data_IF_893234897380
#
_entry.id   IF_893234897380
#
_cell.length_a   1.000
_cell.length_b   1.000
_cell.length_c   1.000
_cell.angle_alpha   90.00
_cell.angle_beta   90.00
_cell.angle_gamma   90.00
#
_symmetry.space_group_name_H-M   'P 1'
#
loop_
_entity.id
_entity.type
_entity.pdbx_description
1 polymer ?
#
# COMPACT_ATOMS: atom_id res chain seq x y z
N UNK A 1 3.20 7.90 20.25
CA UNK A 1 3.31 6.63 19.46
C UNK A 1 1.96 5.89 19.49
N UNK A 2 0.93 5.93 18.96
CA UNK A 2 -0.49 4.77 18.93
C UNK A 2 -0.06 3.44 18.46
N UNK A 3 -0.92 2.27 19.09
CA UNK A 3 -0.56 1.20 19.28
C UNK A 3 -0.85 0.53 17.77
N UNK A 4 -0.17 -0.61 17.26
CA UNK A 4 -0.10 -1.46 15.97
C UNK A 4 -1.99 -1.37 15.38
N UNK A 5 -2.90 -1.60 17.05
CA UNK A 5 -4.15 -2.10 17.31
C UNK A 5 -4.75 -0.37 17.00
N UNK A 6 -4.24 0.41 17.19
CA UNK A 6 -5.45 1.93 17.12
C UNK A 6 -4.87 2.40 15.57
N UNK A 7 -4.19 2.03 15.08
CA UNK A 7 -3.69 2.07 13.75
C UNK A 7 -4.60 0.91 12.76
N UNK A 8 -4.95 -0.07 13.07
CA UNK A 8 -5.34 -1.15 12.60
C UNK A 8 -7.11 -0.43 12.65
N UNK A 9 -7.30 -0.43 13.82
CA UNK A 9 -8.96 0.79 14.11
C UNK A 9 -9.13 2.09 13.16
N UNK A 10 -7.97 2.84 12.96
CA UNK A 10 -7.92 3.56 12.38
C UNK A 10 -8.49 3.27 10.31
N UNK A 11 -7.62 2.50 10.36
CA UNK A 11 -8.23 1.98 8.78
C UNK A 11 -9.29 0.87 8.53
N UNK A 12 -9.71 0.21 9.70
CA UNK A 12 -11.45 0.43 9.99
C UNK A 12 -12.16 1.19 9.98
N UNK A 13 -12.53 2.20 10.36
CA UNK A 13 -12.71 3.51 10.07
C UNK A 13 -13.16 4.15 8.70
N UNK A 14 -12.25 4.46 8.20
CA UNK A 14 -11.88 4.89 7.33
C UNK A 14 -12.50 3.84 6.30
N UNK A 15 -12.82 2.66 6.47
CA UNK A 15 -13.59 1.63 5.05
C UNK A 15 -15.07 1.89 5.83
N UNK A 16 -15.45 2.14 6.94
CA UNK A 16 -16.76 2.36 7.26
C UNK A 16 -17.17 3.59 6.93
N UNK A 17 -16.87 4.47 6.80
CA UNK A 17 -17.30 5.89 6.43
C UNK A 17 -17.89 6.18 5.24
N UNK A 18 -17.74 7.11 4.82
CA UNK A 18 -19.13 7.66 3.18
C UNK A 18 -17.37 8.06 2.45
N UNK A 19 -16.74 8.67 2.91
CA UNK A 19 -16.20 9.60 1.24
C UNK A 19 -14.83 8.39 1.20
N UNK A 20 -14.28 9.11 -0.28
CA UNK A 20 -13.48 8.35 -0.31
C UNK A 20 -11.96 9.29 -0.92
N UNK A 21 -10.78 8.56 -0.15
CA UNK A 21 -9.83 8.91 -0.03
C UNK A 21 -8.27 8.46 -0.84
N UNK A 22 -7.40 9.49 -0.86
CA UNK A 22 -6.43 9.04 -1.37
C UNK A 22 -5.52 8.74 -0.80
N UNK A 23 -4.46 6.88 -0.73
CA UNK A 23 -3.76 6.95 0.12
C UNK A 23 -2.60 8.12 0.36
N UNK A 24 -1.35 8.15 0.90
CA UNK A 24 -0.32 8.70 0.84
C UNK A 24 0.66 7.54 0.18
N UNK A 25 1.11 7.91 -1.08
CA UNK A 25 2.23 6.83 -1.49
C UNK A 25 3.37 6.80 -0.62
N UNK A 26 3.76 5.34 0.49
CA UNK A 26 4.71 5.69 1.23
C UNK A 26 5.82 4.44 0.92
N UNK A 27 6.86 4.41 1.20
CA UNK A 27 7.78 3.37 0.61
C UNK A 27 9.19 3.28 1.63
N UNK A 28 9.27 4.18 2.42
CA UNK A 28 10.16 3.98 3.87
C UNK A 28 10.17 4.78 5.02
N UNK A 29 10.78 5.00 6.00
CA UNK A 29 10.66 5.71 7.28
C UNK A 29 10.72 7.32 6.96
N UNK A 30 10.86 7.95 6.09
CA UNK A 30 10.64 9.52 5.43
C UNK A 30 9.26 9.62 5.19
N UNK A 31 9.08 8.90 4.03
CA UNK A 31 7.85 8.95 3.01
C UNK A 31 6.36 8.98 4.25
N UNK A 32 6.95 8.07 5.11
CA UNK A 32 5.80 7.44 5.69
C UNK A 32 5.40 8.99 7.21
N UNK A 33 6.40 9.47 7.50
CA UNK A 33 6.72 10.95 7.90
C UNK A 33 6.08 11.65 7.55
N UNK A 34 6.43 12.47 6.18
CA UNK A 34 5.88 13.20 5.46
C UNK A 34 4.74 13.19 5.16
N UNK A 35 4.03 11.72 4.89
CA UNK A 35 2.25 11.65 4.75
C UNK A 35 1.80 11.75 6.28
N UNK A 36 2.08 11.41 7.02
CA UNK A 36 1.92 11.21 8.64
C UNK A 36 1.60 13.29 8.81
N UNK A 37 2.66 14.31 8.69
CA UNK A 37 2.92 15.25 8.95
C UNK A 37 1.71 16.16 7.89
N UNK A 38 1.51 15.56 7.30
CA UNK A 38 0.36 16.08 5.51
C UNK A 38 -1.00 15.39 5.70
N UNK A 39 -1.04 14.85 6.38
CA UNK A 39 -2.38 14.82 7.58
C UNK A 39 -3.03 13.69 6.42
N UNK A 40 -2.60 13.15 5.37
CA UNK A 40 -2.77 11.84 5.41
C UNK A 40 -3.51 10.51 6.24
N UNK A 41 -5.01 9.97 5.93
CA UNK A 41 -5.18 9.03 7.18
C UNK A 41 -4.91 7.79 6.76
N UNK A 42 -4.45 7.66 5.34
CA UNK A 42 -4.15 6.18 5.51
C UNK A 42 -2.71 6.30 4.43
N UNK A 43 -1.42 5.50 4.27
CA UNK A 43 -0.29 5.18 3.61
C UNK A 43 -0.51 3.72 3.02
N UNK A 44 -0.56 3.75 1.57
CA UNK A 44 0.03 2.48 0.79
C UNK A 44 1.19 2.37 0.39
N UNK A 45 1.62 1.12 0.81
CA UNK A 45 2.80 0.70 0.69
C UNK A 45 2.40 -0.62 -0.43
N UNK A 46 2.45 -0.07 -1.55
CA UNK A 46 3.15 -0.95 -3.03
C UNK A 46 3.76 -1.57 -3.17
N UNK A 47 3.80 -3.07 -3.95
CA UNK A 47 4.52 -3.57 -3.93
C UNK A 47 5.76 -3.25 -5.26
N UNK A 48 5.42 -2.46 -6.47
CA UNK A 48 6.20 -1.57 -7.36
C UNK A 48 7.07 -0.62 -6.83
N UNK A 49 6.37 0.32 -5.22
CA UNK A 49 7.03 1.18 -4.49
C UNK A 49 8.39 0.64 -3.41
N UNK A 50 8.12 -0.70 -3.02
CA UNK A 50 8.80 -1.76 -2.59
C UNK A 50 9.63 -2.18 -3.59
N UNK A 51 9.86 -2.71 -4.59
CA UNK A 51 10.56 -3.42 -5.50
C UNK A 51 11.44 -2.03 -5.83
N UNK A 52 11.08 -0.77 -6.51
CA UNK A 52 11.93 0.28 -6.50
C UNK A 52 12.77 0.80 -5.42
N UNK A 53 12.23 0.91 -4.08
CA UNK A 53 12.95 0.98 -3.23
C UNK A 53 14.05 0.18 -2.49
N UNK A 54 13.81 -0.97 -2.47
CA UNK A 54 14.60 -1.99 -1.78
C UNK A 54 15.50 -2.58 -2.54
N UNK A 55 15.45 -3.18 -3.92
CA UNK A 55 16.26 -3.80 -5.26
C UNK A 55 16.37 -3.23 -6.00
N UNK A 56 15.95 -2.06 -6.24
CA UNK A 56 16.54 -0.80 -7.68
C UNK A 56 15.68 -1.67 -8.57
N UNK A 57 14.50 -2.34 -8.50
CA UNK A 57 14.18 -3.61 -9.50
C UNK A 57 12.81 -3.52 -10.59
N UNK A 58 11.96 -3.59 -11.19
CA UNK A 58 10.84 -3.72 -11.52
C UNK A 58 9.57 -4.20 -10.71
N UNK A 59 8.59 -4.21 -10.82
CA UNK A 59 7.59 -5.12 -10.23
C UNK A 59 7.35 -6.13 -10.65
N UNK A 60 8.19 -7.01 -10.94
CA UNK A 60 7.73 -8.48 -11.47
C UNK A 60 7.85 -9.59 -10.87
N UNK A 61 7.52 -9.63 -9.05
CA UNK A 61 7.42 -10.34 -7.94
C UNK A 61 8.87 -10.62 -7.78
N UNK A 62 10.28 -10.25 -7.91
CA UNK A 62 11.48 -10.43 -7.47
C UNK A 62 11.24 -9.89 -6.06
N UNK A 63 10.86 -9.22 -4.95
CA UNK A 63 11.10 -8.60 -3.80
C UNK A 63 10.27 -10.08 -3.19
N UNK A 64 11.35 -10.32 -1.89
CA UNK A 64 10.77 -11.40 -1.54
C UNK A 64 10.21 -10.80 0.31
N UNK A 65 9.40 -11.72 0.53
CA UNK A 65 8.34 -11.57 1.86
C UNK A 65 9.11 -10.87 2.74
N UNK A 66 10.48 -11.31 3.11
CA UNK A 66 11.34 -10.84 4.61
C UNK A 66 12.15 -9.32 4.20
N UNK A 67 11.97 -9.20 2.32
CA UNK A 67 12.56 -7.95 2.63
C UNK A 67 11.33 -6.64 2.67
N UNK A 68 10.00 -7.11 2.18
CA UNK A 68 8.68 -6.06 2.12
C UNK A 68 8.33 -6.37 3.57
N UNK A 69 8.79 -7.46 4.58
CA UNK A 69 8.15 -8.05 5.94
C UNK A 69 9.06 -6.29 7.13
N UNK A 70 10.35 -6.75 6.65
CA UNK A 70 11.41 -5.91 7.27
C UNK A 70 11.37 -3.90 6.99
N UNK A 71 11.04 -3.75 5.60
CA UNK A 71 10.56 -2.58 5.05
C UNK A 71 9.38 -1.89 5.74
N UNK A 72 8.64 -2.71 6.02
CA UNK A 72 7.05 -2.62 6.71
C UNK A 72 7.34 -2.32 8.09
N UNK A 73 8.44 -3.15 8.78
CA UNK A 73 8.60 -3.11 10.06
C UNK A 73 9.28 -1.49 10.37
N UNK A 74 10.61 -0.86 9.17
CA UNK A 74 11.09 0.01 9.48
C UNK A 74 9.81 1.36 9.41
N UNK A 75 9.01 1.25 8.55
CA UNK A 75 7.79 2.15 8.44
C UNK A 75 6.91 2.30 9.84
N UNK A 76 6.60 1.51 9.92
CA UNK A 76 5.55 1.25 11.03
C UNK A 76 6.47 1.77 12.45
N UNK A 77 7.48 1.94 12.75
CA UNK A 77 8.34 1.86 13.79
C UNK A 77 8.56 3.84 13.69
N UNK A 78 8.61 4.27 12.02
CA UNK A 78 9.06 5.44 11.94
C UNK A 78 8.03 6.66 12.59
N UNK A 79 6.41 6.33 12.43
CA UNK A 79 5.08 6.90 12.19
C UNK A 79 3.81 6.30 12.85
N UNK A 80 2.98 7.04 12.98
CA UNK A 80 2.02 6.33 13.19
C UNK A 80 0.62 6.44 12.35
N UNK A 81 0.79 6.50 10.93
CA UNK A 81 0.02 6.57 9.85
C UNK A 81 -0.79 5.04 9.80
N UNK A 82 -1.72 4.60 9.86
CA UNK A 82 -2.28 3.42 9.58
C UNK A 82 -1.67 2.99 7.62
N UNK A 83 -0.96 1.83 7.58
CA UNK A 83 -0.38 1.30 6.13
C UNK A 83 -1.21 0.29 5.61
N UNK A 84 -1.97 0.21 4.70
CA UNK A 84 -2.05 -0.66 3.95
C UNK A 84 -1.21 -1.14 2.65
N UNK A 85 -1.08 -2.50 3.16
CA UNK A 85 0.29 -3.35 2.07
C UNK A 85 -0.18 -3.78 1.42
N UNK A 86 0.80 -4.03 -0.12
CA UNK A 86 0.42 -4.23 -1.06
C UNK A 86 0.93 -5.86 -0.59
N UNK A 87 0.47 -6.84 -0.86
CA UNK A 87 1.14 -7.96 -0.69
C UNK A 87 1.22 -9.19 -1.70
N UNK A 88 1.29 -8.65 -2.87
CA UNK A 88 0.54 -9.48 -4.55
C UNK A 88 0.12 -10.56 -4.29
N UNK A 89 0.68 -11.80 -4.57
CA UNK A 89 -0.05 -12.64 -4.53
C UNK A 89 0.06 -13.52 -3.37
N UNK A 90 0.65 -13.00 -2.37
CA UNK A 90 0.72 -13.67 -0.91
C UNK A 90 2.06 -14.11 -1.09
N UNK A 91 3.12 -14.89 -2.07
CA UNK A 91 4.65 -15.08 -1.99
C UNK A 91 4.60 -16.38 -1.85
N UNK A 92 3.37 -17.11 -2.36
CA UNK A 92 3.34 -18.58 -3.10
C UNK A 92 1.79 -19.05 -2.79
N UNK A 93 1.82 -20.41 -2.60
CA UNK A 93 -0.10 -20.56 -2.03
C UNK A 93 -0.30 -20.54 -1.32
N UNK A 94 -1.46 -20.93 -0.38
CA UNK A 94 -2.67 -20.54 0.05
C UNK A 94 -1.84 -20.77 1.93
N UNK A 95 -0.96 -21.86 2.17
CA UNK A 95 -0.50 -21.37 3.24
C UNK A 95 1.47 -20.68 3.02
N UNK A 96 1.53 -20.19 1.94
CA UNK A 96 2.67 -19.08 2.06
C UNK A 96 1.82 -18.00 2.12
N UNK A 97 0.51 -17.50 1.94
CA UNK A 97 -0.35 -16.54 2.37
C UNK A 97 -0.06 -16.55 3.86
N UNK A 98 -0.59 -17.81 4.37
CA UNK A 98 -0.54 -17.91 6.21
C UNK A 98 0.49 -16.69 6.47
N UNK A 99 1.60 -17.25 6.21
CA UNK A 99 2.72 -16.58 6.59
C UNK A 99 2.90 -15.40 6.47
N UNK A 100 2.75 -14.79 4.71
CA UNK A 100 2.59 -13.28 4.96
C UNK A 100 2.17 -12.40 5.48
N UNK A 101 0.48 -12.97 6.31
CA UNK A 101 -0.27 -12.03 6.60
C UNK A 101 0.58 -12.53 8.58
N UNK A 102 1.22 -13.24 9.17
CA UNK A 102 1.58 -13.40 10.27
C UNK A 102 2.88 -12.66 10.39
N UNK A 103 3.69 -12.69 9.26
CA UNK A 103 4.64 -11.59 9.36
C UNK A 103 4.64 -10.10 8.79
N UNK A 104 3.57 -9.47 7.97
CA UNK A 104 3.10 -8.21 8.22
C UNK A 104 1.98 -7.94 9.47
N UNK A 105 1.57 -8.41 9.62
CA UNK A 105 0.79 -8.21 11.28
C UNK A 105 1.64 -7.86 12.10
N UNK A 106 2.80 -9.01 12.00
CA UNK A 106 3.90 -8.59 13.69
C UNK A 106 4.53 -7.31 13.02
N UNK A 107 5.01 -7.15 11.67
CA UNK A 107 5.57 -6.01 11.46
C UNK A 107 4.17 -4.36 11.60
N UNK A 108 3.35 -4.77 11.70
CA UNK A 108 2.71 -3.45 12.11
C UNK A 108 1.85 -2.57 11.07
N UNK A 109 1.89 -3.32 10.04
CA UNK A 109 0.73 -3.36 9.16
C UNK A 109 -0.41 -3.31 9.65
N UNK A 110 -1.52 -2.15 9.29
CA UNK A 110 -2.98 -1.95 9.58
C UNK A 110 -3.72 -2.74 8.44
N UNK A 111 -3.29 -3.04 7.61
CA UNK A 111 -3.97 -4.11 6.14
C UNK A 111 -3.35 -4.19 5.37
N UNK A 112 -3.96 -5.89 4.58
CA UNK A 112 -2.85 -5.94 3.54
C UNK A 112 -3.96 -6.10 2.36
N UNK A 113 -3.37 -6.40 1.34
CA UNK A 113 -4.12 -7.12 -0.40
C UNK A 113 -3.50 -8.43 -0.49
N UNK A 114 -4.24 -9.19 -0.73
CA UNK A 114 -4.21 -10.67 -1.07
C UNK A 114 -4.77 -10.96 -2.45
N UNK A 115 -3.70 -11.11 -3.82
CA UNK A 115 -4.66 -10.86 -5.08
C UNK A 115 -4.74 -12.53 -5.49
N UNK A 116 -5.25 -12.48 -6.80
CA UNK A 116 -5.29 -13.67 -7.96
C UNK A 116 -4.67 -13.61 -8.88
N UNK A 117 -3.60 -12.44 -9.01
CA UNK A 117 -2.89 -13.01 -10.63
C UNK A 117 -1.78 -14.03 -10.15
N UNK A 118 -1.35 -14.75 -11.35
CA UNK A 118 -0.62 -15.91 -11.11
C UNK A 118 0.95 -15.24 -11.23
N UNK A 119 1.78 -15.24 -10.08
CA UNK A 119 3.13 -14.46 -9.64
C UNK A 119 4.26 -15.50 -9.32
N UNK A 120 5.10 -15.34 -9.43
CA UNK A 120 5.91 -15.10 -10.52
C UNK A 120 5.39 -15.16 -12.04
N UNK A 121 5.66 -14.92 -13.16
CA UNK A 121 5.20 -14.94 -14.37
C UNK A 121 5.47 -16.08 -14.52
N UNK A 122 4.70 -16.92 -15.20
CA UNK A 122 5.05 -18.20 -15.95
C UNK A 122 6.46 -18.71 -17.19
N UNK A 123 7.30 -19.59 -16.58
CA UNK A 123 8.44 -19.46 -18.34
C UNK A 123 7.61 -19.34 -19.87
N UNK A 124 8.09 -18.27 -20.53
CA UNK A 124 7.19 -18.36 -21.57
C UNK A 124 6.09 -17.62 -21.74
N UNK A 125 5.58 -17.12 -20.42
CA UNK A 125 4.31 -16.19 -20.40
C UNK A 125 4.57 -14.89 -19.89
N UNK A 126 4.41 -14.37 -21.52
CA UNK A 126 4.48 -12.23 -21.43
C UNK A 126 3.00 -12.07 -20.83
N UNK A 127 1.91 -12.57 -20.80
CA UNK A 127 0.30 -11.83 -20.75
C UNK A 127 0.05 -12.47 -18.93
N UNK A 128 -0.12 -11.34 -18.51
CA UNK A 128 -0.91 -11.68 -16.98
C UNK A 128 -1.82 -12.60 -17.20
N UNK A 129 -2.03 -13.80 -15.51
CA UNK A 129 -2.29 -14.77 -15.94
C UNK A 129 -3.43 -14.68 -14.70
N UNK A 130 -4.32 -15.19 -14.32
CA UNK A 130 -4.74 -15.46 -13.15
C UNK A 130 -4.87 -16.95 -12.63
N UNK A 131 -4.53 -17.33 -11.51
CA UNK A 131 -5.36 -18.26 -10.68
C UNK A 131 -6.68 -18.39 -10.79
N UNK A 132 -6.85 -19.98 -10.70
CA UNK A 132 -8.31 -20.31 -10.77
C UNK A 132 -9.04 -19.85 -9.76
N UNK A 133 -10.52 -19.33 -9.97
CA UNK A 133 -11.55 -19.10 -8.62
C UNK A 133 -11.12 -19.54 -7.49
N UNK A 134 -11.46 -20.86 -7.33
CA UNK A 134 -10.82 -21.59 -6.32
C UNK A 134 -9.93 -21.86 -5.44
N UNK A 135 -9.21 -21.38 -6.40
CA UNK A 135 -6.90 -20.97 -5.71
C UNK A 135 -7.23 -19.62 -4.75
N UNK A 136 -7.49 -18.91 -6.01
CA UNK A 136 -8.42 -17.52 -5.14
C UNK A 136 -8.62 -17.14 -4.07
N UNK A 137 -10.16 -17.97 -4.04
CA UNK A 137 -10.52 -17.84 -2.71
C UNK A 137 -10.09 -18.83 -1.89
N UNK A 138 -9.34 -19.89 -1.94
CA UNK A 138 -8.12 -20.37 -1.03
C UNK A 138 -7.10 -19.88 -0.43
N UNK A 139 -7.00 -18.73 -1.00
CA UNK A 139 -5.62 -17.81 -0.63
C UNK A 139 -6.04 -16.68 0.45
N UNK A 140 -7.33 -16.15 -0.27
CA UNK A 140 -7.91 -15.36 0.72
C UNK A 140 -8.85 -16.01 2.29
N UNK A 141 -9.55 -17.35 2.15
CA UNK A 141 -9.79 -18.05 3.73
C UNK A 141 -8.53 -18.16 4.22
N UNK A 142 -7.32 -18.49 4.02
CA UNK A 142 -5.77 -18.74 4.47
C UNK A 142 -5.37 -17.48 4.96
N UNK A 143 -5.69 -16.21 4.57
CA UNK A 143 -5.37 -14.97 5.06
C UNK A 143 -6.05 -14.71 5.88
N UNK A 144 -7.43 -14.84 6.01
CA UNK A 144 -8.31 -14.67 7.17
C UNK A 144 -8.40 -15.49 8.13
N UNK A 145 -8.11 -16.67 8.19
CA UNK A 145 -7.82 -17.56 9.20
C UNK A 145 -6.30 -17.78 9.65
N UNK A 146 -5.25 -16.79 9.53
CA UNK A 146 -3.79 -16.37 9.85
C UNK A 146 -3.48 -15.25 10.53
N UNK A 147 -5.16 -14.36 10.22
CA UNK A 147 -4.93 -13.35 10.92
C UNK A 147 -5.17 -13.52 12.98
N UNK A 148 -4.17 -12.50 13.08
CA UNK A 148 -4.55 -12.75 14.84
C UNK A 148 -5.20 -11.96 15.49
N UNK A 149 -4.84 -10.00 15.11
CA UNK A 149 -5.54 -9.40 15.72
C UNK A 149 -6.51 -9.00 14.66
N UNK A 150 -8.33 -9.17 14.97
CA UNK A 150 -9.46 -8.88 14.55
C UNK A 150 -9.51 -7.51 13.38
N UNK A 151 -8.95 -6.68 14.07
CA UNK A 151 -8.65 -5.26 13.73
C UNK A 151 -7.66 -5.36 12.69
N UNK A 152 -7.04 -5.90 12.09
CA UNK A 152 -6.13 -6.06 10.54
C UNK A 152 -7.11 -6.10 9.65
N UNK A 153 -6.84 -5.12 8.74
CA UNK A 153 -8.09 -5.51 7.76
C UNK A 153 -7.27 -6.30 6.28
N UNK A 154 -7.93 -7.46 5.81
CA UNK A 154 -7.54 -8.43 5.08
C UNK A 154 -8.50 -7.85 3.60
N UNK A 155 -8.27 -7.74 2.38
CA UNK A 155 -8.79 -6.83 1.51
C UNK A 155 -8.32 -8.55 0.34
N UNK A 156 -9.44 -8.44 -0.57
CA UNK A 156 -9.39 -9.65 -1.53
C UNK A 156 -9.10 -8.38 -3.15
N UNK A 157 -8.53 -8.83 -3.42
CA UNK A 157 -7.84 -8.18 -4.85
C UNK A 157 -8.03 -9.12 -5.71
N UNK A 158 -8.41 -8.71 -7.13
CA UNK A 158 -8.29 -8.98 -8.54
C UNK A 158 -8.23 -8.32 -9.47
N UNK A 159 -7.26 -8.54 -10.63
CA UNK A 159 -7.15 -8.24 -11.65
C UNK A 159 -7.93 -8.07 -12.63
N UNK A 160 -8.83 -9.57 -12.23
CA UNK A 160 -9.65 -10.07 -13.60
C UNK A 160 -10.52 -8.85 -14.85
N UNK A 161 -10.43 -8.07 -14.18
CA UNK A 161 -11.48 -6.97 -15.11
C UNK A 161 -10.06 -6.40 -16.37
N UNK A 162 -9.11 -6.88 -16.45
CA UNK A 162 -8.39 -6.05 -17.24
C UNK A 162 -7.48 -7.35 -17.96
N UNK A 163 -7.31 -8.71 -17.01
CA UNK A 163 -7.24 -9.94 -17.89
C UNK A 163 -7.75 -11.17 -18.46
N UNK A 164 -9.47 -10.89 -17.79
CA UNK A 164 -10.31 -12.04 -18.21
C UNK A 164 -11.24 -10.86 -18.97
N UNK A 165 -11.96 -10.89 -17.67
CA UNK A 165 -13.30 -9.57 -17.78
C UNK A 165 -13.80 -8.67 -16.18
N UNK A 166 -14.86 -8.08 -16.63
CA UNK A 166 -15.49 -7.32 -15.09
C UNK A 166 -16.11 -8.49 -14.32
N UNK A 167 -17.04 -9.30 -15.61
CA UNK A 167 -17.96 -10.44 -14.69
C UNK A 167 -17.33 -11.12 -14.03
N UNK A 168 -15.98 -11.78 -14.55
CA UNK A 168 -15.29 -12.40 -13.80
C UNK A 168 -14.70 -11.81 -12.34
N UNK A 169 -14.33 -10.41 -12.38
CA UNK A 169 -13.61 -9.48 -11.17
C UNK A 169 -14.93 -9.40 -10.67
N UNK A 170 -16.18 -9.11 -10.84
CA UNK A 170 -16.94 -9.24 -9.63
C UNK A 170 -17.67 -10.96 -9.32
N UNK A 171 -17.31 -11.53 -10.16
CA UNK A 171 -17.38 -12.78 -10.03
C UNK A 171 -16.84 -13.81 -8.57
N UNK A 172 -14.96 -13.10 -8.56
CA UNK A 172 -14.37 -13.48 -7.85
C UNK A 172 -14.25 -12.26 -6.66
N UNK A 173 -15.09 -11.29 -6.87
CA UNK A 173 -15.51 -10.59 -5.21
C UNK A 173 -16.64 -10.62 -4.56
N UNK A 174 -17.60 -11.53 -5.38
CA UNK A 174 -18.33 -11.87 -4.41
C UNK A 174 -18.35 -12.88 -3.56
N UNK A 175 -16.83 -14.19 -4.20
CA UNK A 175 -16.53 -15.06 -3.47
C UNK A 175 -15.83 -14.94 -2.40
N UNK A 176 -14.64 -13.68 -2.40
CA UNK A 176 -14.14 -13.31 -1.46
C UNK A 176 -15.03 -12.70 -0.28
N UNK A 177 -16.07 -11.56 -0.67
CA UNK A 177 -17.22 -11.03 0.41
C UNK A 177 -17.66 -12.00 0.96
N UNK A 178 -17.96 -13.56 0.29
CA UNK A 178 -18.76 -14.87 1.00
C UNK A 178 -18.07 -15.84 2.03
N UNK A 179 -16.78 -14.93 1.79
CA UNK A 179 -15.49 -15.51 2.64
C UNK A 179 -15.38 -15.03 3.93
N UNK A 180 -15.23 -13.71 4.06
CA UNK A 180 -15.68 -12.64 4.84
C UNK A 180 -14.47 -11.70 4.86
N UNK A 181 -13.90 -11.29 3.78
CA UNK A 181 -12.61 -10.01 3.42
C UNK A 181 -13.70 -8.75 3.99
N UNK A 182 -12.50 -7.70 4.34
CA UNK A 182 -12.97 -6.68 5.12
C UNK A 182 -13.39 -5.53 4.30
N UNK A 183 -12.95 -5.87 2.69
CA UNK A 183 -13.10 -5.37 1.71
C UNK A 183 -12.97 -5.54 -0.17
N UNK A 184 -13.08 -5.41 -0.77
CA UNK A 184 -12.55 -5.78 -2.44
C UNK A 184 -11.73 -4.99 -2.65
N UNK A 185 -10.98 -5.01 -3.24
CA UNK A 185 -10.43 -4.26 -5.00
C UNK A 185 -9.99 -4.61 -5.74
N UNK A 186 -10.34 -4.15 -6.83
CA UNK A 186 -10.29 -3.87 -7.98
C UNK A 186 -8.99 -2.80 -9.01
N UNK A 187 -8.79 -3.60 -9.81
CA UNK A 187 -8.06 -3.01 -10.90
C UNK A 187 -8.13 -3.46 -12.07
N UNK A 188 -8.08 -2.51 -13.21
CA UNK A 188 -8.50 -2.19 -14.45
C UNK A 188 -9.72 -2.26 -15.01
N UNK A 189 -10.76 -1.39 -13.65
CA UNK A 189 -11.93 -1.13 -14.04
C UNK A 189 -11.31 0.08 -15.24
N UNK A 190 -12.42 0.43 -16.45
CA UNK A 190 -11.85 1.30 -17.18
C UNK A 190 -13.27 2.22 -17.28
N UNK A 191 -13.91 2.12 -16.78
CA UNK A 191 -15.40 3.22 -16.97
C UNK A 191 -16.29 3.21 -15.81
N UNK A 192 -17.03 4.40 -15.61
CA UNK A 192 -17.97 4.48 -14.27
C UNK A 192 -18.74 3.39 -14.28
N UNK A 193 -19.40 3.15 -16.04
CA UNK A 193 -20.09 1.74 -15.35
C UNK A 193 -20.02 0.69 -15.11
N UNK A 194 -19.00 -0.21 -15.48
CA UNK A 194 -17.84 -1.43 -14.48
C UNK A 194 -17.54 -0.60 -13.59
N UNK A 195 -17.43 0.42 -12.73
CA UNK A 195 -17.67 0.69 -11.20
C UNK A 195 -19.30 0.38 -10.97
N UNK A 196 -19.53 1.60 -11.66
CA UNK A 196 -21.18 0.79 -10.98
C UNK A 196 -21.60 -0.56 -10.96
N UNK A 197 -21.99 -1.81 -11.92
CA UNK A 197 -21.99 -2.76 -12.14
C UNK A 197 -21.02 -3.59 -10.82
N UNK A 198 -19.38 -3.28 -10.54
CA UNK A 198 -18.67 -3.73 -9.53
C UNK A 198 -19.07 -3.59 -7.98
N UNK A 199 -19.94 -2.29 -7.82
CA UNK A 199 -20.05 -2.00 -7.24
C UNK A 199 -21.81 -1.86 -6.68
N UNK A 200 -22.34 -2.48 -7.06
CA UNK A 200 -23.54 -3.10 -7.12
C UNK A 200 -23.68 -4.32 -6.68
N UNK A 201 -22.67 -5.49 -7.44
CA UNK A 201 -22.72 -6.35 -6.88
C UNK A 201 -21.84 -6.85 -5.53
N UNK A 202 -21.24 -5.92 -4.88
CA UNK A 202 -20.77 -6.40 -3.21
C UNK A 202 -21.69 -5.23 -2.79
N UNK A 203 -21.59 -5.49 -1.08
CA UNK A 203 -21.75 -4.49 0.24
C UNK A 203 -20.82 -4.17 0.51
N UNK A 204 -19.66 -4.16 0.74
CA UNK A 204 -18.09 -4.21 1.33
C UNK A 204 -17.36 -2.80 0.70
N UNK A 205 -16.87 -2.17 1.60
CA UNK A 205 -15.88 -0.91 1.19
C UNK A 205 -14.99 -1.35 -0.08
N UNK A 206 -14.56 -0.18 -1.02
CA UNK A 206 -13.90 -0.65 -2.31
C UNK A 206 -12.53 0.22 -1.94
N UNK A 207 -11.54 -0.87 -2.06
CA UNK A 207 -10.35 0.17 -2.86
C UNK A 207 -10.09 -0.28 -4.45
N UNK A 208 -9.84 1.18 -4.89
CA UNK A 208 -9.86 0.92 -6.49
C UNK A 208 -8.61 1.39 -7.01
N UNK A 209 -8.10 0.21 -7.81
CA UNK A 209 -7.07 0.81 -8.70
C UNK A 209 -6.58 1.81 -9.83
N UNK A 210 -6.07 2.77 -9.58
CA UNK A 210 -6.31 3.63 -11.25
C UNK A 210 -7.74 3.98 -11.15
N UNK A 211 -8.45 4.74 -10.74
CA UNK A 211 -9.62 5.63 -11.31
C UNK A 211 -9.12 6.21 -12.64
N UNK A 212 -10.52 6.05 -13.67
CA UNK A 212 -10.13 7.38 -14.54
C UNK A 212 -10.37 8.58 -13.92
N UNK A 213 -9.96 9.30 -14.88
CA UNK A 213 -10.11 10.71 -14.69
C UNK A 213 -11.30 11.08 -15.14
N UNK A 214 -12.57 10.84 -15.23
CA UNK A 214 -14.11 11.23 -15.37
C UNK A 214 -14.63 10.47 -13.94
N UNK A 215 -13.62 9.87 -13.42
CA UNK A 215 -14.68 9.54 -11.60
C UNK A 215 -14.21 10.39 -10.89
N UNK A 216 -15.19 11.48 -10.44
CA UNK A 216 -14.98 12.51 -9.67
C UNK A 216 -14.86 11.69 -8.10
N UNK A 217 -14.47 12.54 -7.08
CA UNK A 217 -14.86 12.07 -5.93
C UNK A 217 -16.13 11.74 -5.36
N UNK A 218 -16.76 12.31 -5.41
CA UNK A 218 -18.45 12.04 -5.29
C UNK A 218 -18.74 10.63 -5.79
N UNK A 219 -18.83 10.45 -7.17
CA UNK A 219 -18.93 9.50 -7.80
C UNK A 219 -18.25 8.41 -6.73
N UNK A 220 -16.74 8.35 -6.66
CA UNK A 220 -16.16 7.22 -6.02
C UNK A 220 -16.80 6.80 -4.62
N UNK A 221 -17.62 8.07 -3.60
CA UNK A 221 -17.74 7.78 -2.75
C UNK A 221 -19.09 7.33 -2.70
N UNK A 222 -19.88 7.17 -3.63
CA UNK A 222 -21.05 7.13 -3.95
C UNK A 222 -21.26 5.62 -4.09
N UNK A 223 -20.48 5.21 -4.99
CA UNK A 223 -19.70 3.82 -5.33
C UNK A 223 -19.32 2.91 -4.50
N UNK A 224 -19.17 3.48 -2.93
CA UNK A 224 -18.78 3.45 -2.35
C UNK A 224 -16.80 2.51 -2.18
N UNK A 225 -16.64 3.31 -3.08
CA UNK A 225 -15.11 3.72 -2.92
C UNK A 225 -14.35 4.33 -1.92
N UNK A 226 -13.36 3.81 -0.86
CA UNK A 226 -12.96 4.56 0.18
C UNK A 226 -11.62 4.75 0.09
N UNK A 227 -10.88 4.13 -0.90
CA UNK A 227 -9.49 4.35 -1.08
C UNK A 227 -9.46 4.32 -2.76
N UNK A 228 -8.97 5.18 -3.54
CA UNK A 228 -8.23 4.90 -4.75
C UNK A 228 -7.10 5.65 -4.95
N UNK A 229 -6.32 4.25 -5.25
CA UNK A 229 -4.98 4.53 -5.41
C UNK A 229 -4.65 5.30 -6.76
N UNK A 230 -3.70 5.78 -6.64
CA UNK A 230 -3.28 7.01 -8.13
C UNK A 230 -1.62 6.72 -8.19
N UNK A 231 -1.17 5.26 -8.60
CA UNK A 231 0.29 5.38 -8.77
C UNK A 231 1.27 5.86 -7.27
N UNK A 232 2.43 5.49 -7.58
CA UNK A 232 3.32 5.97 -6.73
C UNK A 232 4.14 7.04 -7.23
N UNK A 233 3.77 8.22 -7.52
CA UNK A 233 4.12 9.57 -8.02
C UNK A 233 5.45 10.04 -6.87
N UNK A 234 5.22 10.02 -5.50
CA UNK A 234 6.26 9.69 -4.63
C UNK A 234 7.87 9.49 -4.64
N UNK A 235 8.03 8.45 -5.01
CA UNK A 235 8.92 7.48 -5.07
C UNK A 235 9.76 8.39 -6.72
N UNK A 236 9.05 8.09 -7.24
CA UNK A 236 9.29 8.42 -9.00
C UNK A 236 9.98 9.77 -9.19
N UNK A 237 9.44 11.28 -8.24
CA UNK A 237 9.59 12.17 -7.87
C UNK A 237 11.05 12.50 -7.04
N UNK A 238 10.97 11.14 -6.34
CA UNK A 238 12.55 11.38 -5.55
C UNK A 238 13.56 10.85 -6.30
N UNK A 239 13.60 9.78 -7.21
CA UNK A 239 14.35 9.40 -8.42
C UNK A 239 14.54 10.51 -9.01
N UNK A 240 13.70 11.23 -9.78
CA UNK A 240 13.90 12.52 -10.68
C UNK A 240 14.92 13.42 -9.67
N UNK A 241 14.98 13.73 -8.52
CA UNK A 241 15.27 14.49 -7.73
C UNK A 241 16.85 14.31 -7.39
N UNK A 242 16.99 13.06 -7.09
CA UNK A 242 18.17 12.49 -7.01
C UNK A 242 18.99 11.93 -8.15
N UNK A 243 18.48 12.02 -9.24
CA UNK A 243 18.97 12.20 -10.40
C UNK A 243 20.17 13.15 -10.92
N UNK A 244 18.90 14.32 -10.96
CA UNK A 244 19.27 15.75 -11.05
C UNK A 244 20.56 16.11 -10.14
N UNK A 245 20.35 16.13 -8.79
CA UNK A 245 21.27 16.07 -7.91
C UNK A 245 22.77 15.43 -8.05
N UNK A 246 22.64 14.26 -8.51
CA UNK A 246 23.60 14.03 -8.58
C UNK A 246 24.98 13.77 -10.27
N UNK A 247 23.70 14.53 -10.97
CA UNK A 247 24.11 14.74 -12.35
C UNK A 247 24.70 16.27 -12.12
N UNK A 248 24.47 16.89 -11.18
CA UNK A 248 24.66 18.27 -11.18
C UNK A 248 26.46 18.66 -10.23
N UNK A 249 26.37 17.64 -9.63
CA UNK A 249 27.53 17.31 -8.92
C UNK A 249 28.72 16.68 -9.75
N UNK A 250 27.87 15.80 -10.35
CA UNK A 250 29.26 15.05 -11.41
C UNK A 250 29.72 16.18 -12.28
N UNK A 251 28.73 17.36 -13.03
CA UNK A 251 29.28 18.57 -13.54
C UNK A 251 29.68 19.20 -13.22
N UNK A 252 30.35 19.47 -11.82
CA UNK A 252 31.00 20.18 -10.92
C UNK A 252 30.23 21.18 -9.89
N UNK A 253 28.72 21.52 -9.99
CA UNK A 253 28.32 22.23 -8.87
C UNK A 253 28.78 21.75 -7.73
N UNK A 254 29.01 22.86 -7.38
CA UNK A 254 29.26 22.95 -5.64
C UNK A 254 27.86 23.31 -4.66
N UNK A 255 28.12 23.23 -3.51
CA UNK A 255 27.00 22.72 -2.50
C UNK A 255 25.89 23.93 -2.69
N UNK A 256 26.54 25.43 -2.81
CA UNK A 256 25.44 26.65 -3.03
C UNK A 256 24.91 26.43 -4.13
N UNK A 257 25.11 25.81 -5.48
CA UNK A 257 24.44 25.68 -7.15
C UNK A 257 23.34 24.63 -6.96
N UNK A 258 23.68 23.47 -5.97
CA UNK A 258 22.36 22.59 -6.08
C UNK A 258 21.03 23.18 -5.52
N UNK A 259 19.75 22.74 -6.21
CA UNK A 259 18.51 23.51 -6.34
C UNK A 259 17.47 22.10 -5.98
N UNK A 260 16.37 22.72 -4.86
CA UNK A 260 15.50 22.29 -4.91
C UNK A 260 15.48 20.97 -3.90
N UNK A 261 16.76 21.22 -2.98
CA UNK A 261 16.92 20.56 -1.45
C UNK A 261 15.96 21.12 -0.67
N UNK A 262 16.11 19.91 0.04
CA UNK A 262 14.77 20.28 1.52
C UNK A 262 15.70 21.30 2.44
N UNK A 263 15.03 21.93 2.80
CA UNK A 263 15.10 22.88 3.79
C UNK A 263 15.33 22.67 5.25
N UNK A 264 16.22 23.23 5.80
CA UNK A 264 16.78 22.71 7.48
C UNK A 264 15.39 22.41 7.92
N UNK A 265 14.52 23.28 8.01
CA UNK A 265 13.08 22.63 8.65
C UNK A 265 12.76 21.67 8.36
N UNK A 266 12.60 21.96 7.02
CA UNK A 266 11.24 20.11 6.69
C UNK A 266 12.33 18.74 7.08
N UNK A 267 13.90 18.85 6.97
CA UNK A 267 14.79 17.95 7.47
C UNK A 267 14.68 17.47 8.89
N UNK A 268 14.52 18.80 9.85
CA UNK A 268 14.31 18.87 11.13
C UNK A 268 13.27 17.72 11.54
N UNK A 269 11.67 18.28 10.88
CA UNK A 269 10.46 17.92 11.17
C UNK A 269 10.40 16.45 10.54
N UNK A 270 11.32 16.26 9.58
CA UNK A 270 11.05 14.71 9.06
C UNK A 270 11.65 13.60 9.58
N UNK A 271 12.84 14.02 10.77
CA UNK A 271 13.88 13.68 11.28
C UNK A 271 13.55 13.26 12.96
N UNK A 272 12.50 14.55 13.25
CA UNK A 272 11.55 14.83 14.26
C UNK A 272 13.02 15.34 15.32
N UNK A 273 13.70 16.03 14.61
CA UNK A 273 14.94 16.66 15.45
C UNK A 273 14.65 17.40 17.04
N UNK A 274 13.66 17.86 17.31
CA UNK A 274 12.90 18.44 18.30
C UNK A 274 12.37 17.15 19.65
N UNK A 275 12.11 16.15 18.77
CA UNK A 275 12.05 14.85 19.98
C UNK A 275 13.40 14.17 20.12
N UNK A 276 14.38 14.08 19.30
CA UNK A 276 15.24 13.56 19.68
C UNK A 276 16.08 14.34 20.76
N UNK A 277 16.24 15.98 20.15
CA UNK A 277 17.23 17.15 21.22
C UNK A 277 16.68 16.62 22.49
N UNK A 278 14.70 16.62 22.82
CA UNK A 278 14.50 16.34 23.85
C UNK A 278 14.84 14.84 24.83
N UNK A 279 14.95 13.70 23.87
CA UNK A 279 15.62 12.61 24.66
C UNK A 279 17.42 12.35 25.28
N UNK A 280 17.54 13.41 24.46
CA UNK A 280 19.29 13.85 24.33
C UNK A 280 19.71 14.60 26.19
N UNK A 281 18.51 15.63 25.94
CA UNK A 281 18.10 16.51 27.42
C UNK A 281 17.70 14.82 28.47
N UNK A 282 17.08 14.79 28.24
CA UNK A 282 15.96 13.48 29.75
C UNK A 282 17.53 12.24 29.72
N UNK A 283 18.20 11.69 28.76
CA UNK A 283 19.09 10.30 29.22
C UNK A 283 19.99 10.71 28.62
N UNK A 284 20.69 11.66 28.12
CA UNK A 284 22.04 11.93 27.74
C UNK A 284 23.24 12.92 28.82
N UNK A 285 21.92 13.60 29.32
CA UNK A 285 22.34 15.01 29.56
C UNK A 285 22.79 16.29 29.37
N UNK A 286 22.09 15.92 28.24
CA UNK A 286 22.96 17.60 27.56
C UNK A 286 22.02 18.48 28.39
N UNK A 287 22.73 19.43 27.99
CA UNK A 287 22.22 21.13 28.52
C UNK A 287 21.27 21.33 27.48
N UNK A 288 20.41 22.23 27.55
CA UNK A 288 19.44 22.68 26.98
C UNK A 288 19.93 23.73 26.25
#
# INVERSE_FOLDING_TARGET
MTTFRQRRYGLRALLSGDRCMRPGSVYDAISVRIAEDLGFEVGMFGGSAASLAILGDPDIALITLSELTEQMRRMSRAGSLPVLVDADHGYGNALNVRRTVEELEAAGAAGLTIEDTLLPAAFGEAKAQLISPEEGLGKVKAALNARQDPALVIVGRTGAASITSVDDAIARAKSYEAAGVDAVMFTGLKSRAELQAASAATTLPIVLGSPTDDMDWDFLSAQRVRIAIQGHAPISAATAAVHATLKAVREGAGPKDLKNLASSELMDSVTRGAVVKQRGIDFLGLKK
#
